data_IF_926864480201
#
_entry.id   IF_926864480201
#
_cell.length_a   1.000
_cell.length_b   1.000
_cell.length_c   1.000
_cell.angle_alpha   90.00
_cell.angle_beta   90.00
_cell.angle_gamma   90.00
#
_symmetry.space_group_name_H-M   'P 1'
#
loop_
_entity.id
_entity.type
_entity.pdbx_description
1 polymer ?
#
# COMPACT_ATOMS: atom_id res chain seq x y z
N UNK A 1 13.43 -17.27 -4.95
CA UNK A 1 12.81 -15.77 -4.10
C UNK A 1 12.85 -16.17 -2.71
N UNK A 2 13.85 -14.65 -1.65
CA UNK A 2 13.86 -15.08 -0.41
C UNK A 2 12.62 -15.31 -0.09
N UNK A 3 12.61 -16.29 1.34
CA UNK A 3 10.92 -16.38 1.95
C UNK A 3 11.33 -15.20 2.90
N UNK A 4 10.14 -14.34 2.57
CA UNK A 4 9.76 -13.38 3.25
C UNK A 4 9.37 -13.62 4.84
N UNK A 5 9.59 -13.62 6.10
CA UNK A 5 9.46 -13.87 7.78
C UNK A 5 9.46 -12.71 8.37
N UNK A 6 9.36 -11.60 8.11
CA UNK A 6 9.04 -10.79 8.73
C UNK A 6 8.39 -9.24 7.74
N UNK A 7 7.91 -8.66 8.26
CA UNK A 7 7.54 -7.10 7.94
C UNK A 7 8.62 -6.44 7.39
N UNK A 8 9.68 -6.31 8.03
CA UNK A 8 11.15 -5.73 7.90
C UNK A 8 11.46 -6.41 5.90
N UNK A 9 11.82 -7.33 5.92
CA UNK A 9 11.95 -8.90 4.56
C UNK A 9 11.00 -8.10 3.69
N UNK A 10 9.56 -7.89 3.79
CA UNK A 10 8.55 -7.18 3.30
C UNK A 10 8.80 -5.96 2.28
N UNK A 11 9.14 -4.33 3.74
CA UNK A 11 9.79 -3.92 3.36
C UNK A 11 10.46 -3.33 2.29
N UNK A 12 11.69 -4.23 2.40
CA UNK A 12 12.67 -4.60 1.75
C UNK A 12 12.66 -5.00 0.11
N UNK A 13 11.63 -6.05 0.11
CA UNK A 13 11.24 -6.33 -0.91
C UNK A 13 10.43 -5.62 -1.98
N UNK A 14 9.51 -4.55 -1.62
CA UNK A 14 8.69 -3.20 -1.55
C UNK A 14 10.17 -2.08 -2.38
N UNK A 15 11.10 -1.94 -1.16
CA UNK A 15 11.92 -1.75 -1.84
C UNK A 15 12.71 -1.85 -3.26
N UNK A 16 13.34 -2.85 -3.27
CA UNK A 16 14.11 -3.06 -4.17
C UNK A 16 13.47 -3.82 -5.26
N UNK A 17 12.05 -3.89 -5.49
CA UNK A 17 11.70 -3.94 -6.66
C UNK A 17 10.29 -2.90 -6.97
N UNK A 18 10.71 -1.64 -6.03
CA UNK A 18 9.56 -0.45 -6.52
C UNK A 18 9.68 -0.21 -7.88
N UNK A 19 10.61 -0.20 -9.07
CA UNK A 19 10.77 0.35 -10.31
C UNK A 19 9.91 -0.80 -11.36
N UNK A 20 9.85 -2.27 -11.05
CA UNK A 20 9.04 -3.04 -11.49
C UNK A 20 7.35 -3.30 -11.17
N UNK A 21 7.48 -2.83 -9.84
CA UNK A 21 5.68 -2.90 -8.91
C UNK A 21 5.07 -1.90 -9.90
N UNK A 22 5.82 -0.08 -9.39
CA UNK A 22 5.62 1.06 -10.34
C UNK A 22 4.94 0.61 -12.06
N UNK A 23 5.83 -0.35 -12.63
CA UNK A 23 5.49 -0.07 -14.12
C UNK A 23 3.45 -0.94 -14.39
N UNK A 24 3.66 -1.81 -13.12
CA UNK A 24 2.16 -2.98 -13.00
C UNK A 24 1.30 -2.16 -12.47
N UNK A 25 1.60 -1.15 -11.41
CA UNK A 25 0.21 -0.15 -11.35
C UNK A 25 0.14 0.98 -12.61
N UNK A 26 -1.39 0.83 -11.76
CA UNK A 26 -2.36 1.67 -12.44
C UNK A 26 -2.57 2.82 -11.37
N UNK A 27 -2.92 4.49 -11.61
CA UNK A 27 -3.28 5.40 -10.94
C UNK A 27 -4.57 5.13 -10.43
N UNK A 28 -4.93 5.35 -9.48
CA UNK A 28 -6.36 5.64 -8.46
C UNK A 28 -6.96 6.15 -9.35
N UNK A 29 -6.53 7.64 -10.24
CA UNK A 29 -7.35 8.39 -10.69
C UNK A 29 -7.74 7.86 -12.26
N UNK A 30 -7.25 6.63 -12.25
CA UNK A 30 -7.35 6.34 -14.07
C UNK A 30 -8.08 4.69 -13.97
N UNK A 31 -8.71 5.09 -12.25
CA UNK A 31 -9.53 3.82 -12.88
C UNK A 31 -10.86 3.51 -12.56
N UNK A 32 -11.55 2.55 -13.26
CA UNK A 32 -13.05 3.38 -13.39
C UNK A 32 -13.72 3.34 -12.43
N UNK A 33 -14.78 4.32 -12.47
CA UNK A 33 -15.45 5.35 -11.06
C UNK A 33 -16.71 4.16 -10.43
N UNK A 34 -16.67 3.06 -10.82
CA UNK A 34 -16.97 1.73 -10.13
C UNK A 34 -16.54 0.78 -9.38
N UNK A 35 -14.86 1.00 -9.26
CA UNK A 35 -14.14 0.31 -9.08
C UNK A 35 -14.97 0.17 -7.17
N UNK A 36 -15.38 -0.96 -6.93
CA UNK A 36 -15.26 -0.96 -5.40
C UNK A 36 -14.33 -1.03 -4.68
N UNK A 37 -12.88 -1.19 -4.98
CA UNK A 37 -11.71 -0.63 -4.14
C UNK A 37 -11.67 0.37 -4.35
N UNK A 38 -11.78 1.44 -4.80
CA UNK A 38 -11.53 2.45 -5.32
C UNK A 38 -12.89 4.03 -4.21
N UNK A 39 -13.60 3.14 -4.05
CA UNK A 39 -14.59 3.62 -3.23
C UNK A 39 -14.39 2.62 -1.67
N UNK A 40 -13.64 2.18 -1.68
CA UNK A 40 -13.43 1.51 -0.35
C UNK A 40 -12.82 2.44 0.93
N UNK A 41 -13.08 3.05 1.71
CA UNK A 41 -12.03 3.92 2.63
C UNK A 41 -11.92 3.24 3.64
N UNK A 42 -12.27 1.48 3.94
CA UNK A 42 -11.92 1.15 5.40
C UNK A 42 -10.13 0.65 5.82
N UNK A 43 -9.26 1.27 4.56
CA UNK A 43 -8.26 1.72 4.54
C UNK A 43 -7.63 2.85 5.12
N UNK A 44 -7.85 3.72 4.65
CA UNK A 44 -7.84 5.24 4.61
C UNK A 44 -8.05 5.55 6.21
N UNK A 45 -9.21 4.88 6.68
CA UNK A 45 -9.72 5.23 7.98
C UNK A 45 -8.95 4.00 8.91
N UNK A 46 -8.51 3.02 8.87
CA UNK A 46 -7.44 2.12 9.43
C UNK A 46 -6.03 3.15 9.48
N UNK A 47 -5.51 3.77 8.31
CA UNK A 47 -4.69 4.45 8.52
C UNK A 47 -4.86 5.85 9.03
N UNK A 48 -5.41 6.67 9.31
CA UNK A 48 -5.56 7.56 10.02
C UNK A 48 -5.86 7.08 11.78
N UNK A 49 -6.49 6.08 11.88
CA UNK A 49 -6.44 5.65 13.05
C UNK A 49 -5.04 5.21 13.68
N UNK A 50 -4.37 4.37 12.72
CA UNK A 50 -3.30 4.10 13.44
C UNK A 50 -1.88 5.55 13.31
N UNK A 51 -2.19 6.41 12.47
CA UNK A 51 -1.07 7.68 12.69
C UNK A 51 -1.70 8.31 13.59
N UNK A 52 -2.79 8.45 14.08
CA UNK A 52 -3.21 9.15 15.30
C UNK A 52 -3.13 8.69 16.86
N UNK A 53 -2.94 6.83 16.52
CA UNK A 53 -2.61 6.09 17.73
C UNK A 53 -1.26 6.13 18.17
N UNK A 54 -0.45 6.11 17.20
CA UNK A 54 1.43 5.90 17.31
C UNK A 54 1.79 7.21 17.13
N UNK A 55 0.78 8.43 17.08
CA UNK A 55 2.10 9.73 17.06
C UNK A 55 3.31 9.86 16.43
N UNK A 56 3.36 9.94 15.20
CA UNK A 56 4.72 10.32 14.71
C UNK A 56 4.26 11.26 13.52
N UNK A 57 4.39 12.24 14.04
CA UNK A 57 5.34 13.31 13.73
C UNK A 57 6.84 13.70 13.97
#
# INVERSE_FOLDING_TARGET
MKKIKSTEDFKEFLRDYEPEIIKKTVRLQDLAEDDEWAKDNEWDEFYSRTVNEHGKI
#
